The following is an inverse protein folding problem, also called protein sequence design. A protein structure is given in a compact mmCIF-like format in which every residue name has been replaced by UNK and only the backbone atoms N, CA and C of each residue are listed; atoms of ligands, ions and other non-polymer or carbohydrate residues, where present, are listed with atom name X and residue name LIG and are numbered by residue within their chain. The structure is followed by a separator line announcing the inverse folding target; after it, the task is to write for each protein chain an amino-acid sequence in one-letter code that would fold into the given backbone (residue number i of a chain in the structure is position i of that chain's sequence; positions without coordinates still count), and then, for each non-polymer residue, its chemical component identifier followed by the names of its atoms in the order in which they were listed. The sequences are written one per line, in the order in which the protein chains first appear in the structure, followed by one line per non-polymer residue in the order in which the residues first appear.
data_IF_131314467688
#
_entry.id   IF_131314467688
#
_cell.length_a   1.000
_cell.length_b   1.000
_cell.length_c   1.000
_cell.angle_alpha   90.00
_cell.angle_beta   90.00
_cell.angle_gamma   90.00
#
_symmetry.space_group_name_H-M   'P 1'
#
loop_
_entity.id
_entity.type
_entity.pdbx_description
1 polymer ?
#
# COMPACT_ATOMS: atom_id res chain seq x y z
N UNK A 1 -28.74 15.99 -14.04
CA UNK A 1 -27.39 15.93 -13.26
C UNK A 1 -27.05 14.28 -13.63
N UNK A 2 -26.01 13.60 -13.42
CA UNK A 2 -25.58 12.13 -13.44
C UNK A 2 -25.20 11.67 -14.73
N UNK A 3 -26.71 11.95 -15.26
CA UNK A 3 -26.86 11.44 -16.76
C UNK A 3 -26.32 10.12 -17.05
N UNK A 4 -26.07 9.67 -16.55
CA UNK A 4 -25.80 7.89 -16.60
C UNK A 4 -23.93 7.97 -16.61
N UNK A 5 -23.24 9.12 -16.49
CA UNK A 5 -21.76 9.01 -16.21
C UNK A 5 -21.90 8.06 -15.03
N UNK A 6 -20.16 8.29 -15.00
CA UNK A 6 -19.01 6.90 -13.59
C UNK A 6 -18.51 8.44 -13.27
N UNK A 7 -18.31 7.86 -11.89
CA UNK A 7 -17.00 9.18 -11.19
C UNK A 7 -16.52 8.34 -10.60
N UNK A 8 -15.18 7.49 -10.43
CA UNK A 8 -14.05 6.99 -9.81
C UNK A 8 -13.51 8.13 -9.07
N UNK A 9 -13.07 7.93 -7.83
CA UNK A 9 -12.39 8.72 -6.87
C UNK A 9 -11.86 8.07 -5.49
N UNK A 10 -10.47 8.20 -6.17
CA UNK A 10 -9.01 7.29 -5.49
C UNK A 10 -9.20 8.28 -4.33
N UNK A 11 -9.27 8.28 -3.08
CA UNK A 11 -8.74 8.61 -2.15
C UNK A 11 -8.41 7.82 -0.63
N UNK A 12 -7.89 8.38 0.45
CA UNK A 12 -7.43 7.53 1.80
C UNK A 12 -5.63 7.71 1.09
N UNK A 13 -5.68 6.10 0.45
CA UNK A 13 -4.67 6.05 -0.36
C UNK A 13 -3.53 5.62 0.34
N UNK A 14 -3.47 4.94 2.02
CA UNK A 14 -2.48 4.81 2.65
C UNK A 14 -1.53 3.70 2.57
N UNK A 15 -0.05 4.26 2.47
CA UNK A 15 1.21 2.94 2.58
C UNK A 15 0.97 2.08 3.66
N UNK A 16 1.22 0.88 3.00
CA UNK A 16 0.60 -0.18 4.34
C UNK A 16 2.38 -0.58 4.92
N UNK A 17 2.13 -0.90 6.32
CA UNK A 17 3.35 -0.85 6.89
C UNK A 17 3.80 0.65 7.49
N UNK A 18 3.21 1.39 7.60
CA UNK A 18 3.19 2.92 8.33
C UNK A 18 1.72 3.20 8.46
N UNK A 19 2.10 3.63 9.72
CA UNK A 19 0.82 4.46 10.52
C UNK A 19 0.01 5.41 9.98
N UNK A 20 -1.09 5.76 10.09
CA UNK A 20 -2.50 6.48 9.90
C UNK A 20 -2.29 7.81 10.17
N UNK A 21 -1.18 8.90 8.96
CA UNK A 21 -1.32 10.05 9.71
C UNK A 21 -2.14 10.91 8.99
N UNK A 22 -2.19 12.11 9.42
CA UNK A 22 -3.06 13.30 9.07
C UNK A 22 -3.08 13.54 7.88
N UNK A 23 -2.07 13.26 6.97
CA UNK A 23 -2.04 13.46 5.62
C UNK A 23 -3.09 12.76 4.91
N UNK A 24 -3.21 11.61 5.73
CA UNK A 24 -4.19 10.50 4.95
C UNK A 24 -5.72 10.10 5.49
N UNK A 25 -5.80 11.54 6.62
CA UNK A 25 -7.08 11.59 7.33
C UNK A 25 -7.85 12.91 6.37
N UNK A 26 -6.87 13.63 6.13
CA UNK A 26 -7.19 14.94 5.35
C UNK A 26 -7.68 13.94 3.64
N UNK A 27 -6.96 13.17 3.19
CA UNK A 27 -7.61 12.91 1.43
C UNK A 27 -8.45 11.66 2.35
N UNK A 28 -8.78 11.30 3.07
CA UNK A 28 -10.11 10.16 3.58
C UNK A 28 -11.03 11.06 3.56
N UNK A 29 -11.31 12.24 4.01
CA UNK A 29 -12.48 13.09 4.50
C UNK A 29 -12.89 13.81 3.46
N UNK A 30 -12.05 14.37 2.82
CA UNK A 30 -12.23 14.99 1.07
C UNK A 30 -12.86 14.36 0.34
N UNK A 31 -12.29 13.00 -0.27
CA UNK A 31 -12.89 11.96 -1.03
C UNK A 31 -14.19 11.41 -0.49
N UNK A 32 -14.64 11.13 0.49
CA UNK A 32 -15.73 10.80 1.12
C UNK A 32 -16.56 11.82 0.88
N UNK A 33 -15.99 13.10 1.30
CA UNK A 33 -17.38 14.59 1.45
C UNK A 33 -17.45 14.10 -0.59
N UNK A 34 -16.90 14.23 -1.87
CA UNK A 34 -17.28 14.13 -2.83
C UNK A 34 -17.70 13.16 -3.67
N UNK A 35 -17.28 11.46 -2.41
CA UNK A 35 -18.16 10.76 -2.81
C UNK A 35 -19.50 10.69 -2.75
N UNK A 36 -20.14 11.35 -1.60
CA UNK A 36 -21.27 11.30 -1.04
C UNK A 36 -22.22 12.71 -1.59
N UNK A 37 -21.23 13.49 -2.41
CA UNK A 37 -21.88 14.46 -3.20
C UNK A 37 -22.51 14.17 -4.56
N UNK A 38 -21.00 13.77 -5.20
CA UNK A 38 -21.59 13.02 -6.69
C UNK A 38 -22.71 11.70 -6.20
N UNK A 39 -22.61 11.30 -5.63
CA UNK A 39 -23.98 9.90 -5.55
C UNK A 39 -25.50 11.06 -5.06
N UNK A 40 -24.95 12.07 -4.20
CA UNK A 40 -26.15 12.78 -4.58
C UNK A 40 -26.78 13.55 -5.34
N UNK A 41 -25.70 14.05 -6.56
CA UNK A 41 -25.81 14.52 -7.75
C UNK A 41 -26.37 13.05 -8.77
N UNK A 42 -26.79 12.19 -8.42
CA UNK A 42 -26.81 11.04 -9.17
C UNK A 42 -25.87 10.35 -10.25
N UNK A 43 -24.99 10.64 -9.67
CA UNK A 43 -23.55 9.76 -10.80
C UNK A 43 -23.50 8.02 -10.15
N UNK A 44 -22.87 7.65 -11.05
CA UNK A 44 -22.31 6.34 -10.40
C UNK A 44 -20.96 6.31 -9.89
N UNK A 45 -21.31 6.52 -8.59
CA UNK A 45 -19.88 6.37 -7.92
C UNK A 45 -18.78 5.38 -7.95
N UNK A 46 -17.92 4.97 -8.07
CA UNK A 46 -16.56 4.13 -7.54
C UNK A 46 -15.92 4.61 -6.87
N UNK A 47 -15.84 4.42 -5.15
CA UNK A 47 -14.65 5.42 -4.22
C UNK A 47 -13.15 3.71 -4.66
N UNK A 48 -12.56 3.99 -4.95
CA UNK A 48 -11.33 3.31 -4.60
C UNK A 48 -10.44 3.80 -3.57
N UNK A 49 -9.66 3.22 -2.54
CA UNK A 49 -8.29 3.05 -1.79
C UNK A 49 -7.35 2.30 -2.54
N UNK A 50 -6.79 3.19 -3.09
CA UNK A 50 -5.29 2.96 -3.86
C UNK A 50 -4.51 2.77 -2.55
N UNK A 51 -3.84 1.54 -2.05
CA UNK A 51 -3.23 1.14 -1.38
C UNK A 51 -1.29 1.64 -1.83
N UNK A 52 -0.47 1.91 -1.21
CA UNK A 52 0.69 1.87 -1.30
C UNK A 52 1.03 0.23 -0.58
N UNK A 53 1.11 -0.73 -1.47
CA UNK A 53 0.86 -2.12 -0.99
C UNK A 53 2.25 -2.75 -2.01
N UNK A 54 3.22 -2.24 -2.66
CA UNK A 54 4.03 -2.32 -3.46
C UNK A 54 5.56 -1.29 -3.37
N UNK A 55 6.36 -2.14 -3.66
CA UNK A 55 7.63 -1.45 -4.00
C UNK A 55 8.84 -1.58 -2.72
N UNK A 56 10.06 -1.04 -2.87
CA UNK A 56 11.05 -1.54 -2.59
C UNK A 56 11.38 -1.60 -1.03
N UNK A 57 10.37 -0.68 -0.26
CA UNK A 57 10.02 -0.53 1.39
C UNK A 57 9.82 -2.07 1.75
N UNK A 58 9.00 -2.85 0.91
CA UNK A 58 8.62 -4.06 1.77
C UNK A 58 10.17 -4.81 1.73
N UNK A 59 10.54 -4.86 0.89
CA UNK A 59 12.19 -5.48 0.69
C UNK A 59 13.06 -5.24 1.72
N UNK A 60 12.90 -4.10 1.90
CA UNK A 60 13.96 -3.37 3.35
C UNK A 60 13.30 -3.82 4.76
N UNK A 61 11.67 -3.84 4.45
CA UNK A 61 11.08 -4.42 6.09
C UNK A 61 11.21 -6.02 6.16
N UNK A 62 10.66 -6.75 4.73
CA UNK A 62 10.93 -8.36 5.02
C UNK A 62 12.38 -8.64 5.69
N UNK A 63 13.73 -7.89 5.01
CA UNK A 63 14.88 -7.94 5.57
C UNK A 63 15.05 -7.53 7.20
N UNK A 64 14.27 -6.65 7.43
CA UNK A 64 14.40 -5.92 8.77
C UNK A 64 13.94 -7.06 9.82
N UNK A 65 12.62 -7.62 9.42
CA UNK A 65 11.80 -8.98 9.94
C UNK A 65 12.67 -10.04 10.41
N UNK A 66 13.04 -9.98 9.10
CA UNK A 66 13.70 -11.57 9.17
C UNK A 66 15.49 -11.23 10.14
N UNK A 67 15.92 -10.34 10.09
CA UNK A 67 17.36 -10.18 10.80
C UNK A 67 16.70 -9.73 12.15
N UNK A 68 15.89 -8.83 12.43
CA UNK A 68 15.82 -8.72 13.70
C UNK A 68 14.26 -8.31 14.45
N UNK A 69 13.58 -9.15 13.98
CA UNK A 69 12.39 -9.43 14.55
C UNK A 69 12.46 -10.66 15.77
N UNK A 70 11.80 -10.44 16.39
CA UNK A 70 11.99 -11.08 17.97
C UNK A 70 10.31 -12.23 18.27
N UNK A 71 9.19 -11.96 17.46
CA UNK A 71 8.15 -12.37 17.50
C UNK A 71 7.49 -12.87 16.26
N UNK A 72 6.38 -13.58 16.14
CA UNK A 72 5.94 -14.22 14.78
C UNK A 72 5.53 -12.96 14.04
N UNK A 73 5.62 -13.00 12.95
CA UNK A 73 4.77 -11.72 11.85
C UNK A 73 3.52 -11.32 12.05
N UNK A 74 2.18 -12.30 12.58
CA UNK A 74 1.11 -11.99 12.85
C UNK A 74 1.35 -11.28 14.23
N UNK A 75 1.85 -10.95 15.26
CA UNK A 75 2.06 -10.46 16.22
C UNK A 75 2.42 -8.87 16.35
N UNK A 76 2.68 -8.49 15.09
CA UNK A 76 3.32 -7.01 15.06
C UNK A 76 2.15 -6.10 14.73
N UNK A 77 2.61 -4.67 15.67
CA UNK A 77 1.22 -4.02 15.78
C UNK A 77 1.94 -3.18 14.02
N UNK A 78 1.26 -2.07 13.40
CA UNK A 78 1.87 -1.48 12.39
C UNK A 78 2.92 -0.52 13.07
N UNK A 79 2.97 0.25 14.21
CA UNK A 79 3.91 1.09 15.07
C UNK A 79 4.99 0.02 15.07
N UNK A 80 5.02 -1.37 15.29
CA UNK A 80 6.49 -1.47 15.46
C UNK A 80 6.93 -2.01 14.46
N UNK A 81 5.84 -2.28 13.36
CA UNK A 81 7.20 -2.38 11.72
C UNK A 81 7.51 -1.23 11.47
N UNK A 82 7.07 -0.32 11.68
CA UNK A 82 7.46 1.09 11.39
C UNK A 82 8.86 1.60 12.53
N UNK A 83 9.33 1.24 13.19
CA UNK A 83 10.47 0.44 14.29
C UNK A 83 11.70 0.15 13.43
N UNK A 84 10.74 -1.33 12.97
CA UNK A 84 11.51 -1.93 12.41
C UNK A 84 12.46 -1.14 10.72
N UNK A 85 11.18 -0.70 10.35
CA UNK A 85 11.69 -0.05 8.91
C UNK A 85 13.14 1.33 9.84
N UNK A 86 12.29 2.03 10.48
CA UNK A 86 12.89 3.03 11.07
C UNK A 86 14.62 2.81 10.91
N UNK A 87 14.29 1.47 11.89
CA UNK A 87 15.68 0.85 12.12
C UNK A 87 16.50 0.28 11.20
N UNK A 88 16.16 -0.46 9.99
CA UNK A 88 16.95 -0.44 8.90
C UNK A 88 17.68 0.47 8.23
N UNK A 89 16.50 2.04 7.98
CA UNK A 89 17.58 3.23 8.11
C UNK A 89 18.87 3.58 8.55
N UNK A 90 18.51 3.74 9.80
CA UNK A 90 19.35 3.71 10.21
C UNK A 90 21.11 3.17 10.69
N UNK A 91 20.60 1.58 10.40
CA UNK A 91 21.48 0.88 10.30
C UNK A 91 22.03 0.51 8.57
N UNK A 92 21.54 1.35 7.88
CA UNK A 92 21.87 1.15 6.36
C UNK A 92 22.62 2.54 6.21
N UNK A 93 22.51 3.58 7.23
CA UNK A 93 23.27 4.45 6.93
C UNK A 93 24.80 4.34 7.12
N UNK A 94 25.23 3.25 7.95
CA UNK A 94 25.99 2.85 8.78
C UNK A 94 26.79 1.60 8.14
N UNK A 95 26.00 0.74 7.29
CA UNK A 95 26.02 0.08 6.34
C UNK A 95 25.61 -0.12 5.03
N UNK A 96 26.22 0.80 4.01
CA UNK A 96 25.26 0.57 2.68
C UNK A 96 24.69 -0.55 2.14
N UNK A 97 25.45 -1.66 2.46
CA UNK A 97 25.08 -3.17 1.92
C UNK A 97 23.51 -3.16 2.21
N UNK A 98 23.47 -3.00 3.70
CA UNK A 98 21.84 -3.65 3.68
C UNK A 98 20.87 -2.60 2.84
N UNK A 99 21.12 -2.11 1.75
CA UNK A 99 20.33 -1.47 1.15
C UNK A 99 19.93 -2.56 -0.40
N UNK A 100 21.39 -3.34 -0.67
CA UNK A 100 21.68 -4.34 -1.42
C UNK A 100 21.06 -5.25 -1.18
N UNK A 101 20.94 -5.56 0.01
CA UNK A 101 19.78 -7.32 1.29
C UNK A 101 18.26 -6.76 0.84
N UNK A 102 17.73 -5.34 1.22
CA UNK A 102 16.62 -5.07 0.77
C UNK A 102 16.08 -4.86 -0.41
N UNK A 103 17.07 -4.12 -1.36
CA UNK A 103 16.54 -4.69 -3.00
C UNK A 103 16.86 -5.81 -3.26
N UNK A 104 17.27 -6.79 -3.02
CA UNK A 104 17.36 -8.80 -3.34
C UNK A 104 16.00 -9.21 -2.63
N UNK A 105 16.09 -8.77 -1.43
CA UNK A 105 14.13 -9.21 -0.78
C UNK A 105 12.94 -8.65 -1.68
N UNK A 106 13.32 -7.62 -2.21
CA UNK A 106 12.24 -7.08 -3.13
C UNK A 106 12.08 -7.52 -4.12
N UNK A 107 13.25 -7.96 -4.73
CA UNK A 107 13.27 -8.94 -6.18
C UNK A 107 12.49 -10.04 -5.91
N UNK A 108 12.81 -10.42 -4.71
CA UNK A 108 12.02 -12.65 -4.50
C UNK A 108 10.64 -11.95 -4.83
N UNK A 109 10.06 -10.51 -3.66
CA UNK A 109 8.71 -10.60 -3.68
C UNK A 109 8.37 -10.55 -5.50
N UNK A 110 8.60 -9.78 -6.25
CA UNK A 110 8.45 -9.53 -7.78
C UNK A 110 8.45 -11.02 -8.12
N UNK A 111 9.95 -12.10 -8.26
CA UNK A 111 9.06 -12.81 -8.47
C UNK A 111 8.72 -13.79 -7.65
N UNK A 112 7.77 -13.62 -7.30
CA UNK A 112 6.86 -14.33 -6.80
C UNK A 112 7.22 -15.37 -5.79
N UNK A 113 8.34 -15.52 -5.03
CA UNK A 113 8.96 -16.14 -4.14
C UNK A 113 8.15 -16.44 -3.10
N UNK A 114 7.68 -17.68 -2.48
CA UNK A 114 6.47 -18.16 -1.38
C UNK A 114 6.73 -17.71 -0.30
N UNK A 115 8.08 -17.30 0.89
CA UNK A 115 8.40 -16.60 1.69
C UNK A 115 8.02 -15.36 1.31
N UNK A 116 8.85 -14.08 1.01
CA UNK A 116 8.76 -12.93 0.86
C UNK A 116 6.99 -12.90 0.53
N UNK A 117 6.31 -13.51 -0.60
CA UNK A 117 5.18 -13.49 -0.22
C UNK A 117 4.26 -13.34 0.76
N UNK A 118 4.72 -14.72 1.71
CA UNK A 118 3.60 -14.76 2.39
C UNK A 118 4.18 -13.69 3.80
N UNK A 119 5.24 -13.29 3.83
CA UNK A 119 5.46 -11.78 4.87
C UNK A 119 5.08 -10.68 4.02
N UNK A 120 4.86 -10.43 3.23
CA UNK A 120 4.10 -9.30 2.18
C UNK A 120 2.55 -9.21 2.76
N UNK A 121 2.02 -10.29 2.46
CA UNK A 121 0.54 -10.73 2.54
C UNK A 121 0.11 -10.59 4.01
N UNK A 122 1.06 -10.57 4.92
CA UNK A 122 0.83 -10.77 6.16
C UNK A 122 0.76 -9.14 6.71
N UNK A 123 1.94 -8.38 6.07
CA UNK A 123 2.11 -7.14 6.46
C UNK A 123 0.90 -6.29 5.49
N UNK A 124 0.16 -6.48 4.64
CA UNK A 124 -0.54 -5.81 4.42
C UNK A 124 -1.68 -6.04 4.90
N UNK A 125 -2.04 -7.29 5.51
CA UNK A 125 -3.04 -7.67 6.53
C UNK A 125 -3.33 -6.95 7.83
N UNK A 126 -1.76 -6.62 8.51
CA UNK A 126 -1.74 -6.03 9.75
C UNK A 126 -2.45 -4.85 9.65
N UNK A 127 -2.09 -3.99 8.26
CA UNK A 127 -2.10 -2.56 7.79
C UNK A 127 -3.35 -2.39 7.69
N UNK A 128 -4.23 -3.47 6.87
CA UNK A 128 -5.69 -2.87 6.10
C UNK A 128 -6.83 -3.51 8.02
N UNK A 129 -6.06 -4.34 8.73
CA UNK A 129 -7.27 -4.12 9.98
C UNK A 129 -6.44 -3.01 11.34
N UNK A 130 -5.84 -1.92 10.63
CA UNK A 130 -5.40 -0.57 11.60
C UNK A 130 -6.45 0.46 10.75
N UNK A 131 -6.31 0.34 9.50
CA UNK A 131 -7.36 0.77 8.88
C UNK A 131 -8.12 1.22 8.88
N UNK A 132 -9.14 -0.19 8.81
CA UNK A 132 -10.54 -0.48 8.94
C UNK A 132 -10.99 0.01 10.16
N UNK A 133 -10.72 0.10 11.17
CA UNK A 133 -10.52 0.96 12.35
C UNK A 133 -10.84 2.39 12.67
N UNK A 134 -10.34 2.86 11.72
CA UNK A 134 -10.03 3.96 12.08
C UNK A 134 -11.31 4.55 10.59
N UNK A 135 -11.57 4.25 9.91
CA UNK A 135 -12.34 4.14 8.66
C UNK A 135 -13.68 3.71 9.20
N UNK A 136 -13.82 2.85 10.07
CA UNK A 136 -14.90 2.52 10.71
C UNK A 136 -15.37 3.77 11.43
N UNK A 137 -14.83 4.55 12.34
CA UNK A 137 -14.81 5.68 13.15
C UNK A 137 -15.30 6.82 12.47
N UNK A 138 -14.71 6.92 10.99
CA UNK A 138 -14.61 7.93 10.36
C UNK A 138 -16.40 7.94 9.34
N UNK A 139 -17.17 6.60 9.25
CA UNK A 139 -17.70 6.02 8.77
C UNK A 139 -17.74 6.06 6.99
N UNK A 140 -16.58 5.56 6.85
CA UNK A 140 -15.78 5.89 5.30
C UNK A 140 -15.65 4.50 4.79
N UNK A 141 -16.27 4.35 3.69
CA UNK A 141 -16.36 3.05 3.12
C UNK A 141 -16.09 3.36 1.60
N UNK A 142 -15.37 2.12 1.00
CA UNK A 142 -14.69 2.07 -0.23
C UNK A 142 -15.66 0.99 -0.88
N UNK A 143 -15.57 1.42 -2.23
CA UNK A 143 -16.40 0.22 -3.40
C UNK A 143 -15.28 -0.91 -3.63
N UNK A 144 -13.86 -0.65 -3.79
CA UNK A 144 -12.55 -1.12 -4.31
C UNK A 144 -11.93 -1.13 -3.54
N UNK A 145 -10.84 -1.75 -3.24
CA UNK A 145 -9.55 -1.71 -2.28
C UNK A 145 -8.33 -2.04 -3.50
N UNK A 146 -7.94 -1.53 -4.52
CA UNK A 146 -6.77 -1.79 -5.34
C UNK A 146 -5.60 -1.27 -5.14
N UNK A 147 -4.78 -1.84 -4.28
CA UNK A 147 -3.15 -1.29 -4.34
C UNK A 147 -2.60 -1.47 -4.90
N UNK A 148 -1.62 -0.86 -5.46
CA UNK A 148 -0.30 -1.12 -6.71
C UNK A 148 -0.15 -2.20 -6.81
N UNK A 149 0.25 -3.71 -6.25
CA UNK A 149 0.21 -4.90 -6.18
C UNK A 149 -0.66 -5.42 -7.02
N UNK A 150 -2.33 -4.83 -7.29
CA UNK A 150 -3.15 -5.42 -8.13
C UNK A 150 -2.68 -5.37 -9.80
N UNK A 151 -1.48 -4.14 -9.77
CA UNK A 151 -1.40 -3.50 -11.51
C UNK A 151 -0.60 -4.39 -11.60
N UNK A 152 1.11 -5.00 -11.19
CA UNK A 152 1.87 -5.59 -10.98
C UNK A 152 1.80 -6.37 -12.27
N UNK A 153 0.79 -7.04 -12.86
CA UNK A 153 0.93 -8.62 -13.79
C UNK A 153 0.51 -7.55 -14.94
N UNK A 154 0.08 -6.41 -15.34
CA UNK A 154 -0.28 -5.49 -16.38
C UNK A 154 0.53 -4.76 -16.49
N UNK A 155 2.27 -4.59 -16.24
CA UNK A 155 3.25 -3.71 -16.03
C UNK A 155 4.03 -4.19 -17.35
N UNK A 156 4.00 -5.29 -17.92
CA UNK A 156 4.91 -5.97 -18.69
C UNK A 156 4.57 -5.23 -19.93
N UNK A 157 3.06 -5.65 -20.32
CA UNK A 157 2.41 -5.44 -21.47
C UNK A 157 2.73 -3.36 -21.81
N UNK A 158 2.50 -2.66 -20.41
CA UNK A 158 2.70 -1.55 -20.68
C UNK A 158 4.19 -0.52 -21.14
N UNK A 159 4.96 -1.31 -20.57
CA UNK A 159 6.48 -1.46 -21.26
C UNK A 159 6.84 -1.88 -22.32
N UNK A 160 6.30 -2.47 -22.74
CA UNK A 160 6.15 -3.32 -24.32
C UNK A 160 5.35 -2.11 -25.25
N UNK A 161 4.13 -1.75 -25.30
CA UNK A 161 3.85 -0.42 -25.51
C UNK A 161 4.57 0.70 -25.63
N UNK A 162 5.00 1.12 -24.42
CA UNK A 162 5.80 2.41 -24.21
C UNK A 162 6.77 2.43 -25.38
N UNK A 163 7.74 1.20 -25.60
CA UNK A 163 8.74 0.48 -26.22
C UNK A 163 8.42 0.83 -28.17
N UNK A 164 7.17 0.62 -28.38
CA UNK A 164 6.91 0.34 -29.66
C UNK A 164 6.52 1.89 -29.92
N UNK A 165 5.96 2.79 -29.14
CA UNK A 165 5.62 3.98 -29.31
C UNK A 165 6.58 5.03 -29.64
N UNK A 166 8.31 4.67 -28.96
CA UNK A 166 9.51 5.41 -29.49
C UNK A 166 10.21 5.09 -30.33
N UNK A 167 9.62 4.40 -31.43
CA UNK A 167 10.09 3.83 -33.07
C UNK A 167 9.20 4.44 -34.08
#
# INVERSE_FOLDING_TARGET
MGKGKTVIIDYSSPNIAKPFGIGHLRSTIIGQALYNLYKFLGYKVIGDNHLGDWGTQFGKLIFAIKKWGKKKIDDYSVNELEELYVKFHKEAEKNPQLEEEGRKWFKKLEEGEREARKIWKTLVKISLKEFERIYNLLGVKFDVVLGESFYEPMLKEIIEELKKEKN
#
